data_IF_209719257302
#
_entry.id   IF_209719257302
#
_cell.length_a   1.000
_cell.length_b   1.000
_cell.length_c   1.000
_cell.angle_alpha   90.00
_cell.angle_beta   90.00
_cell.angle_gamma   90.00
#
_symmetry.space_group_name_H-M   'P 1'
#
loop_
_entity.id
_entity.type
_entity.pdbx_description
1 polymer ?
#
# COMPACT_ATOMS: atom_id res chain seq x y z
N UNK A 1 16.77 25.04 3.35
CA UNK A 1 15.38 25.24 4.57
C UNK A 1 15.01 23.62 3.86
N UNK A 2 15.08 22.80 5.67
CA UNK A 2 14.43 22.13 5.07
C UNK A 2 13.31 21.87 5.99
N UNK A 3 12.11 22.14 5.20
CA UNK A 3 10.91 22.13 5.42
C UNK A 3 10.05 20.74 6.14
N UNK A 4 10.05 20.73 7.52
CA UNK A 4 10.51 19.76 8.42
C UNK A 4 8.16 19.15 7.84
N UNK A 5 9.04 17.29 8.12
CA UNK A 5 7.04 17.14 7.62
C UNK A 5 6.73 16.81 8.66
N UNK A 6 5.30 17.30 8.46
CA UNK A 6 4.28 17.20 9.93
C UNK A 6 4.16 16.21 10.47
N UNK A 7 4.06 16.17 11.74
CA UNK A 7 3.61 14.98 12.66
C UNK A 7 2.57 14.05 11.95
N UNK A 8 1.56 14.79 12.29
CA UNK A 8 -0.03 14.32 11.12
C UNK A 8 0.59 13.48 9.69
N UNK A 9 1.25 13.90 8.66
CA UNK A 9 1.37 13.52 7.40
C UNK A 9 2.43 12.29 8.00
N UNK A 10 3.42 12.64 8.68
CA UNK A 10 3.94 10.78 9.29
C UNK A 10 2.93 9.47 9.70
N UNK A 11 1.91 10.28 10.63
CA UNK A 11 1.40 9.18 11.33
C UNK A 11 0.10 8.56 9.93
N UNK A 12 0.16 9.53 8.91
CA UNK A 12 -0.95 9.09 7.75
C UNK A 12 0.03 7.92 7.42
N UNK A 13 1.48 8.22 6.69
CA UNK A 13 2.05 7.51 6.31
C UNK A 13 2.31 6.25 6.63
N UNK A 14 2.49 6.08 8.01
CA UNK A 14 2.73 4.86 8.99
C UNK A 14 1.79 4.08 8.67
N UNK A 15 0.30 4.73 8.91
CA UNK A 15 -1.17 4.30 9.12
C UNK A 15 -1.58 3.31 7.22
N UNK A 16 -1.35 3.84 6.62
CA UNK A 16 -1.00 3.55 5.04
C UNK A 16 -0.59 2.19 5.12
N UNK A 17 1.20 2.11 5.52
CA UNK A 17 2.11 1.33 5.47
C UNK A 17 1.80 0.25 6.16
N UNK A 18 0.89 0.04 7.34
CA UNK A 18 0.79 -0.95 8.10
C UNK A 18 -0.08 -1.60 7.84
N UNK A 19 -0.82 -1.29 6.36
CA UNK A 19 -2.14 -2.05 5.81
C UNK A 19 -1.38 -2.73 4.29
N UNK A 20 -0.39 -1.59 3.56
CA UNK A 20 -0.45 -1.93 2.40
C UNK A 20 0.96 -3.08 2.44
N UNK A 21 1.63 -2.79 3.20
CA UNK A 21 2.83 -3.37 3.07
C UNK A 21 2.65 -4.95 3.54
N UNK A 22 1.77 -5.76 4.54
CA UNK A 22 1.55 -6.67 5.16
C UNK A 22 0.56 -7.39 3.71
N UNK A 23 -0.59 -6.78 2.92
CA UNK A 23 -1.01 -6.57 2.27
C UNK A 23 -0.15 -7.35 0.45
N UNK A 24 0.55 -6.36 0.10
CA UNK A 24 1.12 -6.56 -1.11
C UNK A 24 2.07 -8.29 -0.84
N UNK A 25 3.06 -8.46 0.54
CA UNK A 25 3.57 -9.79 0.80
C UNK A 25 2.59 -10.60 0.65
N UNK A 26 1.61 -10.99 1.43
CA UNK A 26 0.63 -12.20 1.51
C UNK A 26 0.06 -12.10 -0.12
N UNK A 27 -0.56 -11.02 -0.74
CA UNK A 27 -0.99 -11.86 -1.97
C UNK A 27 0.11 -12.05 -2.81
N UNK A 28 1.21 -11.11 -2.95
CA UNK A 28 2.15 -11.27 -3.86
C UNK A 28 3.16 -13.24 -3.86
N UNK A 29 3.21 -13.17 -2.39
CA UNK A 29 3.32 -14.79 -2.30
C UNK A 29 2.20 -16.27 -2.38
N UNK A 30 1.17 -15.54 -2.12
CA UNK A 30 0.32 -16.77 -2.37
C UNK A 30 0.32 -16.73 -3.89
N UNK A 31 0.24 -15.67 -4.95
CA UNK A 31 0.15 -15.76 -6.29
C UNK A 31 1.10 -16.43 -7.27
N UNK A 32 2.26 -16.19 -6.76
CA UNK A 32 3.29 -16.99 -6.72
C UNK A 32 3.61 -18.65 -6.41
N UNK A 33 2.56 -18.45 -5.26
CA UNK A 33 2.49 -20.10 -4.25
C UNK A 33 1.83 -20.71 -5.40
N UNK A 34 0.58 -19.83 -6.28
CA UNK A 34 -0.28 -20.68 -6.94
C UNK A 34 -0.41 -20.04 -8.23
N UNK A 35 1.11 -19.84 -8.85
CA UNK A 35 0.96 -19.40 -10.18
C UNK A 35 0.53 -20.35 -11.13
N UNK A 36 -0.21 -21.63 -11.38
CA UNK A 36 -0.69 -22.64 -12.04
C UNK A 36 -1.87 -22.36 -12.15
N UNK A 37 -2.89 -21.86 -11.09
CA UNK A 37 -3.81 -21.84 -10.91
C UNK A 37 -4.35 -20.10 -11.22
N UNK A 38 -3.22 -19.08 -11.40
CA UNK A 38 -3.70 -17.84 -11.86
C UNK A 38 -4.18 -17.91 -13.23
N UNK A 39 -3.78 -18.40 -14.03
CA UNK A 39 -4.43 -18.34 -15.43
C UNK A 39 -5.93 -18.88 -15.53
N UNK A 40 -6.04 -19.89 -14.86
CA UNK A 40 -7.45 -20.38 -14.82
C UNK A 40 -8.70 -19.33 -14.21
N UNK A 41 -7.89 -18.42 -13.46
CA UNK A 41 -8.62 -17.24 -12.76
C UNK A 41 -8.88 -16.11 -13.35
N UNK A 42 -8.07 -15.53 -14.17
CA UNK A 42 -8.05 -15.08 -15.25
C UNK A 42 -9.28 -15.76 -16.03
N UNK A 43 -8.82 -16.56 -16.95
CA UNK A 43 -10.02 -17.42 -17.92
C UNK A 43 -11.48 -17.00 -17.25
N UNK A 44 -11.72 -17.65 -16.46
CA UNK A 44 -13.28 -17.51 -15.56
C UNK A 44 -13.50 -15.83 -15.08
N UNK A 45 -12.48 -15.42 -14.93
CA UNK A 45 -12.94 -13.53 -14.70
C UNK A 45 -13.47 -12.76 -16.02
N UNK A 46 -12.54 -13.09 -16.82
CA UNK A 46 -12.81 -12.99 -18.81
C UNK A 46 -14.28 -13.31 -18.57
N UNK A 47 -14.80 -14.57 -18.92
CA UNK A 47 -15.91 -15.08 -18.84
C UNK A 47 -17.14 -14.86 -18.19
N UNK A 48 -16.90 -14.01 -17.22
CA UNK A 48 -17.82 -13.17 -16.45
C UNK A 48 -17.56 -11.79 -16.17
N UNK A 49 -17.90 -11.13 -16.85
CA UNK A 49 -18.56 -9.55 -17.06
C UNK A 49 -19.08 -8.69 -15.59
N UNK A 50 -19.46 -9.28 -14.67
CA UNK A 50 -19.91 -8.83 -13.39
C UNK A 50 -18.51 -9.13 -12.76
N UNK A 51 -17.85 -10.11 -12.46
CA UNK A 51 -16.56 -10.26 -11.71
C UNK A 51 -15.80 -9.10 -12.17
N UNK A 52 -15.36 -8.72 -13.11
CA UNK A 52 -14.75 -7.78 -13.97
C UNK A 52 -15.56 -6.34 -13.43
N UNK A 53 -16.61 -6.46 -13.17
CA UNK A 53 -17.44 -4.81 -12.86
C UNK A 53 -17.38 -4.88 -10.91
N UNK A 54 -17.50 -5.93 -10.34
CA UNK A 54 -17.31 -6.36 -9.31
C UNK A 54 -15.84 -5.65 -8.53
N UNK A 55 -15.25 -6.11 -9.46
CA UNK A 55 -13.36 -6.23 -9.15
C UNK A 55 -12.80 -4.74 -8.81
N UNK A 56 -13.46 -4.07 -10.45
CA UNK A 56 -12.87 -3.01 -10.61
C UNK A 56 -13.51 -1.95 -9.91
N UNK A 57 -14.84 -1.83 -9.25
CA UNK A 57 -15.54 -1.00 -8.42
C UNK A 57 -14.97 -0.66 -7.12
N UNK A 58 -14.64 -1.88 -6.44
CA UNK A 58 -13.86 -2.23 -5.10
C UNK A 58 -12.40 -1.87 -5.19
N UNK A 59 -11.93 -2.25 -6.26
CA UNK A 59 -10.41 -1.94 -6.25
C UNK A 59 -10.01 -0.37 -6.64
N UNK A 60 -11.28 0.35 -7.40
CA UNK A 60 -11.18 1.78 -7.49
C UNK A 60 -11.34 2.54 -5.94
N UNK A 61 -12.10 2.09 -5.59
CA UNK A 61 -12.61 2.35 -4.35
C UNK A 61 -11.71 2.53 -3.60
N UNK A 62 -11.00 1.53 -2.90
CA UNK A 62 -9.46 0.84 -1.99
C UNK A 62 -8.45 2.20 -2.70
N UNK A 63 -8.07 2.35 -3.79
CA UNK A 63 -6.89 3.31 -4.62
C UNK A 63 -7.50 4.59 -4.28
N UNK A 64 -9.10 4.94 -4.23
CA UNK A 64 -9.66 6.52 -4.36
C UNK A 64 -9.43 7.24 -2.81
N UNK A 65 -9.72 5.63 -1.65
CA UNK A 65 -9.33 6.01 -0.68
C UNK A 65 -7.99 6.19 0.10
N UNK A 66 -7.04 5.66 -0.51
CA UNK A 66 -5.46 5.60 -0.31
C UNK A 66 -5.02 7.39 -1.13
N UNK A 67 -5.40 7.68 -2.24
CA UNK A 67 -5.29 8.81 -3.12
C UNK A 67 -5.90 9.79 -2.30
N UNK A 68 -7.09 9.80 -1.71
CA UNK A 68 -7.81 11.09 -0.98
C UNK A 68 -7.12 10.98 0.57
N UNK A 69 -6.46 9.92 1.04
CA UNK A 69 -5.80 9.81 2.76
C UNK A 69 -4.25 9.85 2.64
N UNK A 70 -4.12 9.74 1.12
CA UNK A 70 -2.27 10.31 1.35
C UNK A 70 -1.90 10.75 0.19
N UNK A 71 -1.98 12.09 -0.40
CA UNK A 71 -1.61 12.73 -1.40
C UNK A 71 0.11 13.42 -0.91
N UNK A 72 0.61 12.96 -0.38
CA UNK A 72 2.11 13.28 0.72
C UNK A 72 3.53 12.21 -0.51
N UNK A 73 3.94 13.44 -0.58
CA UNK A 73 5.32 13.01 -1.23
C UNK A 73 6.81 13.18 -0.67
N UNK A 74 6.85 13.32 0.66
CA UNK A 74 8.13 13.49 1.19
C UNK A 74 8.71 11.78 2.09
N UNK A 75 9.40 11.18 1.89
CA UNK A 75 10.56 10.44 2.29
C UNK A 75 9.90 9.05 1.35
N UNK A 76 10.47 8.46 1.45
CA UNK A 76 10.35 7.11 0.34
C UNK A 76 9.06 6.29 0.89
N UNK A 77 8.79 5.70 2.07
CA UNK A 77 7.43 5.38 2.03
C UNK A 77 6.14 5.98 1.73
N UNK A 78 6.63 7.70 1.96
CA UNK A 78 5.25 8.50 1.90
C UNK A 78 5.02 8.42 -0.17
N UNK A 79 6.03 8.49 -0.65
CA UNK A 79 6.33 8.76 -2.03
C UNK A 79 5.56 6.80 -2.65
N UNK A 80 6.36 5.55 -1.93
CA UNK A 80 6.22 4.10 -2.35
C UNK A 80 4.02 4.22 -2.29
N UNK A 81 3.30 4.88 -0.89
CA UNK A 81 2.51 4.62 -0.64
C UNK A 81 1.66 5.76 -1.60
N UNK A 82 1.63 7.02 -2.13
CA UNK A 82 1.02 7.60 -3.04
C UNK A 82 1.10 6.76 -4.12
N UNK A 83 2.16 6.51 -4.57
CA UNK A 83 2.03 5.53 -6.29
C UNK A 83 1.69 4.29 -6.59
N UNK A 84 1.54 3.70 -5.13
CA UNK A 84 0.82 2.62 -5.19
C UNK A 84 -0.69 2.88 -5.11
N UNK A 85 -1.81 4.26 -4.31
CA UNK A 85 -2.65 4.50 -4.58
C UNK A 85 -3.04 4.80 -6.14
N UNK A 86 -1.95 5.79 -6.46
CA UNK A 86 -2.61 6.07 -8.11
C UNK A 86 -2.80 4.65 -9.12
N UNK A 87 -1.50 4.12 -8.56
CA UNK A 87 -1.58 2.85 -9.59
C UNK A 87 -2.59 1.69 -9.30
N UNK A 88 -3.35 1.45 -7.71
CA UNK A 88 -4.44 1.06 -8.03
C UNK A 88 -5.39 1.49 -8.49
N UNK A 89 -5.66 3.07 -8.02
CA UNK A 89 -6.79 3.69 -8.72
C UNK A 89 -6.61 3.53 -10.52
N UNK A 90 -6.09 3.58 -11.06
CA UNK A 90 -5.43 3.55 -12.21
C UNK A 90 -5.74 2.30 -12.81
N UNK A 91 -5.71 1.12 -11.98
CA UNK A 91 -6.05 -0.53 -12.32
C UNK A 91 -7.36 -0.30 -12.34
N UNK A 92 -8.50 -0.25 -11.02
CA UNK A 92 -9.32 -0.29 -11.28
C UNK A 92 -10.31 0.77 -12.37
N UNK A 93 -9.71 2.01 -12.33
CA UNK A 93 -10.55 2.40 -13.28
C UNK A 93 -10.26 1.76 -15.05
N UNK A 94 -9.30 0.90 -15.35
CA UNK A 94 -8.82 0.46 -16.50
C UNK A 94 -9.70 -1.30 -16.53
N UNK A 95 -9.86 -1.77 -15.54
CA UNK A 95 -10.69 -3.04 -14.87
C UNK A 95 -12.10 -3.09 -15.65
N UNK A 96 -12.40 -1.56 -14.99
CA UNK A 96 -14.11 -0.96 -15.12
C UNK A 96 -14.23 -0.61 -16.61
N UNK A 97 -13.33 0.55 -17.32
CA UNK A 97 -13.62 0.85 -18.71
C UNK A 97 -13.19 -0.37 -19.74
N UNK A 98 -12.11 -1.16 -19.51
CA UNK A 98 -11.58 -2.17 -20.60
C UNK A 98 -11.00 -3.15 -19.90
N UNK A 99 -12.29 -3.70 -19.61
CA UNK A 99 -11.79 -5.32 -18.68
C UNK A 99 -10.85 -6.18 -19.32
N UNK A 100 -11.59 -6.33 -21.27
CA UNK A 100 -10.76 -7.39 -21.65
C UNK A 100 -9.33 -6.76 -21.62
N UNK A 101 -8.99 -5.56 -22.42
CA UNK A 101 -7.56 -5.14 -22.41
C UNK A 101 -6.58 -5.46 -21.15
N UNK A 102 -6.93 -5.18 -19.44
CA UNK A 102 -6.69 -5.94 -18.48
C UNK A 102 -6.05 -7.13 -18.25
N UNK A 103 -7.32 -7.92 -18.87
CA UNK A 103 -7.18 -9.61 -18.79
C UNK A 103 -6.13 -9.63 -19.53
N UNK A 104 -6.21 -9.29 -21.07
CA UNK A 104 -4.96 -10.04 -21.94
C UNK A 104 -3.62 -9.10 -21.60
N UNK A 105 -3.49 -8.23 -20.81
CA UNK A 105 -1.82 -7.80 -20.51
C UNK A 105 -1.60 -8.58 -19.31
N UNK A 106 -2.80 -9.31 -18.23
CA UNK A 106 -2.11 -9.98 -16.80
C UNK A 106 -2.03 -11.72 -17.68
N UNK A 107 -2.56 -12.05 -18.34
CA UNK A 107 -2.57 -13.15 -19.68
C UNK A 107 -1.02 -13.21 -19.99
N UNK A 108 -0.55 -12.50 -20.82
CA UNK A 108 0.94 -12.16 -21.14
C UNK A 108 1.75 -11.86 -20.20
N UNK A 109 1.41 -11.24 -19.50
CA UNK A 109 2.82 -11.22 -17.93
C UNK A 109 2.83 -12.62 -17.36
N UNK A 110 1.86 -13.26 -17.29
CA UNK A 110 1.70 -14.53 -16.48
C UNK A 110 2.33 -15.56 -17.79
N UNK A 111 1.94 -15.65 -18.67
CA UNK A 111 2.80 -16.40 -19.85
C UNK A 111 4.36 -15.85 -19.98
N UNK A 112 4.81 -14.96 -19.57
CA UNK A 112 6.21 -14.71 -19.59
C UNK A 112 6.14 -15.16 -17.63
N UNK A 113 6.31 -16.11 -17.14
CA UNK A 113 6.52 -16.69 -15.81
C UNK A 113 7.84 -16.18 -15.48
N UNK A 114 9.21 -15.72 -15.97
CA UNK A 114 10.07 -14.85 -15.21
C UNK A 114 9.50 -13.50 -14.87
N UNK A 115 9.21 -12.94 -15.55
CA UNK A 115 8.67 -11.06 -15.70
C UNK A 115 7.45 -11.27 -14.65
N UNK A 116 6.88 -12.05 -14.29
CA UNK A 116 5.84 -12.05 -13.49
C UNK A 116 6.24 -12.54 -12.16
N UNK A 117 7.62 -13.78 -11.79
CA UNK A 117 8.05 -13.55 -10.75
C UNK A 117 8.67 -12.50 -10.17
N UNK A 118 9.83 -11.99 -10.91
CA UNK A 118 10.20 -10.83 -11.05
C UNK A 118 9.44 -9.58 -10.17
N UNK A 119 8.09 -9.58 -10.88
CA UNK A 119 7.73 -8.57 -10.28
C UNK A 119 6.96 -8.98 -9.12
N UNK A 120 6.61 -9.74 -8.98
CA UNK A 120 5.89 -10.28 -7.39
C UNK A 120 7.11 -9.94 -6.58
N UNK A 121 8.42 -10.53 -6.66
CA UNK A 121 9.60 -10.34 -5.61
C UNK A 121 9.82 -8.64 -5.54
N UNK A 122 9.73 -8.00 -6.48
CA UNK A 122 9.71 -6.38 -6.13
C UNK A 122 8.59 -5.77 -5.37
N UNK A 123 7.65 -6.25 -5.63
CA UNK A 123 6.35 -5.96 -4.88
C UNK A 123 6.39 -6.63 -3.33
N UNK A 124 6.36 -7.91 -3.47
CA UNK A 124 6.88 -8.47 -1.95
C UNK A 124 8.30 -7.45 -1.03
N UNK A 125 8.90 -7.36 -2.11
CA UNK A 125 10.42 -6.47 -1.24
C UNK A 125 9.53 -5.16 -1.04
N UNK A 126 8.98 -4.10 -1.46
CA UNK A 126 8.36 -3.16 -0.98
C UNK A 126 6.82 -3.15 -0.39
N UNK A 127 6.18 -4.57 -0.05
CA UNK A 127 5.75 -4.75 0.76
C UNK A 127 6.37 -5.04 2.38
N UNK A 128 7.97 -5.86 2.29
CA UNK A 128 8.39 -5.98 3.54
C UNK A 128 8.77 -4.50 4.04
N UNK A 129 9.48 -3.87 3.04
CA UNK A 129 9.71 -2.13 3.23
C UNK A 129 8.55 -1.37 4.42
N UNK A 130 7.35 -1.42 3.31
CA UNK A 130 6.43 -0.40 4.22
C UNK A 130 5.74 -1.34 5.57
N UNK A 131 5.85 -2.85 5.33
CA UNK A 131 5.81 -3.34 6.44
C UNK A 131 6.63 -2.72 7.83
N UNK A 132 8.06 -2.90 7.88
CA UNK A 132 8.90 -2.26 8.61
C UNK A 132 8.87 -1.12 8.92
N UNK A 133 8.40 0.23 7.74
CA UNK A 133 8.06 1.45 8.71
C UNK A 133 6.94 1.77 9.03
N UNK A 134 5.60 0.86 8.66
CA UNK A 134 4.62 1.15 9.51
C UNK A 134 4.52 0.57 10.99
N UNK A 135 5.52 -0.41 11.02
CA UNK A 135 5.55 -1.37 12.64
C UNK A 135 6.97 -1.13 13.26
N UNK A 136 7.53 -0.09 12.59
CA UNK A 136 9.38 -0.18 13.43
C UNK A 136 9.00 0.99 14.74
N UNK A 137 9.34 0.82 15.74
CA UNK A 137 9.09 1.45 16.86
C UNK A 137 9.25 3.58 16.54
N UNK A 138 8.24 4.29 16.87
CA UNK A 138 8.56 5.84 17.06
C UNK A 138 9.55 5.49 18.22
N UNK A 139 10.43 6.07 18.39
CA UNK A 139 11.36 6.68 19.51
C UNK A 139 10.76 7.58 20.50
N UNK A 140 9.94 6.45 21.35
CA UNK A 140 9.68 7.29 22.86
C UNK A 140 10.85 8.45 23.08
N UNK A 141 9.87 9.71 23.07
CA UNK A 141 10.43 10.53 23.81
C UNK A 141 9.68 10.53 24.98
N UNK A 142 11.60 9.79 25.94
CA UNK A 142 11.09 10.02 27.66
C UNK A 142 11.16 11.30 27.73
N UNK A 143 10.72 11.94 29.10
CA UNK A 143 11.00 13.56 29.27
C UNK A 143 10.47 14.69 28.74
N UNK A 144 8.98 14.62 28.65
CA UNK A 144 8.46 16.10 28.90
C UNK A 144 7.05 16.26 30.20
N UNK A 145 7.04 15.19 30.50
CA UNK A 145 5.89 14.89 31.55
C UNK A 145 6.62 15.58 32.79
N UNK A 146 7.70 14.97 33.04
CA UNK A 146 8.99 15.56 34.25
C UNK A 146 9.26 16.80 34.54
N UNK A 147 9.15 17.67 33.21
CA UNK A 147 9.57 18.87 33.21
C UNK A 147 8.42 19.70 33.57
N UNK A 148 6.78 19.56 33.62
CA UNK A 148 5.74 20.08 33.67
C UNK A 148 5.59 19.94 35.23
N UNK A 149 5.55 19.03 35.98
CA UNK A 149 5.24 18.76 37.41
C UNK A 149 6.13 19.72 38.55
N UNK A 150 6.64 20.51 38.08
CA UNK A 150 7.22 21.13 39.42
C UNK A 150 7.84 23.01 39.05
N UNK A 151 6.87 23.84 38.71
CA UNK A 151 6.85 24.89 38.77
C UNK A 151 6.51 25.48 40.14
N UNK A 152 5.96 24.74 41.47
CA UNK A 152 5.61 25.49 42.42
C UNK A 152 5.88 24.45 43.94
N UNK A 153 6.48 24.38 43.98
CA UNK A 153 7.15 24.24 45.28
C UNK A 153 7.47 26.07 46.06
N UNK A 154 6.67 26.39 47.11
CA UNK A 154 6.36 27.26 48.01
C UNK A 154 8.12 26.46 48.92
N UNK A 155 8.97 27.83 49.18
CA UNK A 155 10.20 27.55 49.59
C UNK A 155 9.40 27.68 51.12
N UNK A 156 8.76 27.07 52.28
CA UNK A 156 9.01 27.30 53.49
C UNK A 156 9.99 26.72 54.33
N UNK A 157 10.59 28.56 54.54
CA UNK A 157 11.47 28.40 56.21
C UNK A 157 11.35 30.16 56.29
#
# INVERSE_FOLDING_TARGET
MAMNVSPQSQARTRMFARVLGPFLVIVDVIAVARASDMRSLISQFEANSLWAWVAGAFILVFGLVIVAGHQYWRGAAAIIVSLLGWLVTLRGLFLLAFPKAVASVANAMIGAQAWWVALCVVFTLVGLYLTYVGWAPTPSRPTQQTARVNPDLPRAA
#
